data_IF_653139378716
#
_entry.id   IF_653139378716
#
_cell.length_a   1.000
_cell.length_b   1.000
_cell.length_c   1.000
_cell.angle_alpha   90.00
_cell.angle_beta   90.00
_cell.angle_gamma   90.00
#
_symmetry.space_group_name_H-M   'P 1'
#
loop_
_entity.id
_entity.type
_entity.pdbx_description
1 polymer ?
#
# COMPACT_ATOMS: atom_id res chain seq x y z
N UNK A 1 20.86 -8.44 -2.28
CA UNK A 1 21.06 -7.08 -3.20
C UNK A 1 19.35 -6.49 -2.24
N UNK A 2 18.71 -5.71 -1.36
CA UNK A 2 17.82 -5.39 -1.26
C UNK A 2 17.99 -3.67 -0.57
N UNK A 3 19.17 -3.45 -0.47
CA UNK A 3 19.60 -1.90 0.53
C UNK A 3 19.48 -0.95 -0.79
N UNK A 4 19.62 -1.38 -2.10
CA UNK A 4 19.27 -0.53 -3.79
C UNK A 4 18.16 0.09 -3.27
N UNK A 5 16.99 -0.79 -3.30
CA UNK A 5 15.72 -0.95 -3.65
C UNK A 5 14.80 -0.04 -2.21
N UNK A 6 15.60 -0.25 -1.27
CA UNK A 6 15.34 0.60 -0.06
C UNK A 6 15.23 2.31 -0.35
N UNK A 7 16.07 2.41 -1.08
CA UNK A 7 17.12 3.98 -1.50
C UNK A 7 16.37 4.74 -2.30
N UNK A 8 15.57 3.91 -3.00
CA UNK A 8 15.19 4.33 -5.01
C UNK A 8 13.77 4.90 -4.53
N UNK A 9 13.17 5.99 -4.77
CA UNK A 9 11.85 6.46 -4.81
C UNK A 9 10.74 5.48 -6.21
N UNK A 10 10.92 3.82 -5.64
CA UNK A 10 10.05 2.87 -5.91
C UNK A 10 9.10 2.35 -5.23
N UNK A 11 7.55 1.57 -5.25
CA UNK A 11 6.77 0.92 -4.03
C UNK A 11 7.10 0.55 -3.22
N UNK A 12 8.34 -0.47 -3.30
CA UNK A 12 9.51 -1.33 -2.48
C UNK A 12 10.01 -0.13 -1.21
N UNK A 13 10.50 0.65 -1.92
CA UNK A 13 11.56 2.03 -1.08
C UNK A 13 10.27 3.13 -0.13
N UNK A 14 9.17 3.52 -0.72
CA UNK A 14 8.60 3.74 -0.15
C UNK A 14 7.48 2.94 1.11
N UNK A 15 7.24 1.67 1.04
CA UNK A 15 6.93 0.54 1.94
C UNK A 15 8.05 0.20 3.44
N UNK A 16 9.58 0.42 2.74
CA UNK A 16 10.38 0.34 3.47
C UNK A 16 10.00 1.30 4.56
N UNK A 17 10.07 2.53 3.73
CA UNK A 17 10.20 4.16 4.82
C UNK A 17 8.76 4.38 5.49
N UNK A 18 7.97 3.59 5.25
CA UNK A 18 6.81 3.52 5.79
C UNK A 18 6.89 2.75 7.19
N UNK A 19 7.47 1.07 6.71
CA UNK A 19 7.53 0.30 8.02
C UNK A 19 8.66 0.76 9.26
N UNK A 20 10.09 1.32 8.97
CA UNK A 20 10.49 1.86 9.48
C UNK A 20 10.48 2.78 10.81
N UNK A 21 9.04 3.64 10.29
CA UNK A 21 8.44 4.56 10.85
C UNK A 21 7.68 4.01 12.31
N UNK A 22 7.21 2.64 11.98
CA UNK A 22 6.69 1.74 12.83
C UNK A 22 7.38 0.55 13.70
N UNK A 23 8.23 0.33 12.91
CA UNK A 23 9.09 -0.70 13.93
C UNK A 23 10.75 -0.64 13.43
N UNK A 24 11.29 -1.76 14.19
CA UNK A 24 12.51 -1.46 14.46
C UNK A 24 13.06 -1.94 12.38
N UNK A 25 14.37 -1.51 12.15
CA UNK A 25 15.41 -1.61 11.06
C UNK A 25 15.12 -3.28 10.04
N UNK A 26 15.89 -3.98 11.07
CA UNK A 26 15.87 -5.10 10.59
C UNK A 26 14.34 -5.88 10.86
N UNK A 27 13.47 -5.59 11.15
CA UNK A 27 11.77 -6.51 11.47
C UNK A 27 11.39 -5.93 10.18
N UNK A 28 11.65 -4.46 9.49
CA UNK A 28 11.07 -3.99 8.09
C UNK A 28 11.61 -4.58 7.33
N UNK A 29 13.18 -4.96 7.12
CA UNK A 29 13.92 -5.27 6.27
C UNK A 29 12.70 -6.65 5.64
N UNK A 30 12.54 -7.51 6.68
CA UNK A 30 12.34 -8.89 6.83
C UNK A 30 10.86 -9.17 6.17
N UNK A 31 10.05 -7.72 7.03
CA UNK A 31 8.99 -7.66 6.17
C UNK A 31 8.79 -7.01 4.84
N UNK A 32 9.54 -6.41 4.10
CA UNK A 32 10.01 -5.91 2.29
C UNK A 32 9.73 -7.31 1.78
N UNK A 33 11.15 -8.21 2.32
CA UNK A 33 11.77 -9.49 1.76
C UNK A 33 10.05 -10.28 1.74
N UNK A 34 9.49 -10.46 2.59
CA UNK A 34 8.30 -11.59 2.07
C UNK A 34 7.36 -10.60 1.24
N UNK A 35 7.43 -9.55 1.49
CA UNK A 35 6.66 -8.60 -0.18
C UNK A 35 7.01 -9.00 -1.24
N UNK A 36 8.47 -9.23 -1.46
CA UNK A 36 9.26 -9.24 -2.84
C UNK A 36 8.96 -10.64 -3.37
N UNK A 37 9.50 -11.89 -2.12
CA UNK A 37 9.00 -13.44 -2.57
C UNK A 37 7.80 -13.55 -2.95
N UNK A 38 6.83 -13.21 -2.28
CA UNK A 38 5.01 -13.14 -3.02
C UNK A 38 5.06 -12.66 -4.34
N UNK A 39 5.96 -11.36 -4.70
CA UNK A 39 5.43 -10.96 -5.66
C UNK A 39 6.24 -11.34 -6.79
N UNK A 40 7.16 -11.89 -6.47
CA UNK A 40 8.05 -13.33 -7.21
C UNK A 40 7.19 -14.33 -7.46
N UNK A 41 6.74 -15.19 -6.73
CA UNK A 41 6.03 -16.06 -6.53
C UNK A 41 4.97 -16.19 -7.19
N UNK A 42 3.98 -14.91 -7.34
CA UNK A 42 2.98 -14.84 -8.05
C UNK A 42 2.95 -14.49 -9.55
N UNK A 43 4.47 -13.76 -10.31
CA UNK A 43 4.88 -13.72 -11.42
C UNK A 43 5.32 -14.92 -12.10
N UNK A 44 5.87 -16.14 -11.28
CA UNK A 44 6.30 -17.22 -11.81
C UNK A 44 4.88 -18.52 -11.58
N UNK A 45 3.94 -18.02 -11.10
CA UNK A 45 2.98 -18.72 -11.11
C UNK A 45 1.92 -19.11 -11.98
N UNK A 46 1.74 -17.40 -12.65
CA UNK A 46 0.94 -16.66 -13.96
C UNK A 46 2.07 -15.96 -14.36
N UNK A 47 2.27 -16.85 -16.02
CA UNK A 47 2.85 -16.36 -16.82
C UNK A 47 2.39 -15.39 -17.69
N UNK A 48 1.63 -14.81 -17.37
CA UNK A 48 0.08 -13.57 -18.27
C UNK A 48 0.51 -12.51 -17.56
N UNK A 49 1.22 -12.44 -16.11
CA UNK A 49 0.87 -11.52 -15.37
C UNK A 49 2.48 -10.82 -15.56
N UNK A 50 1.89 -9.59 -15.98
CA UNK A 50 3.19 -8.68 -16.23
C UNK A 50 3.11 -8.15 -14.96
N UNK A 51 4.38 -7.60 -14.50
CA UNK A 51 4.44 -6.66 -13.38
C UNK A 51 5.05 -5.20 -13.71
N UNK A 52 3.73 -4.47 -13.15
CA UNK A 52 3.47 -3.41 -13.38
C UNK A 52 3.88 -2.89 -12.15
N UNK A 53 5.46 -1.98 -12.21
CA UNK A 53 5.69 -1.53 -10.87
C UNK A 53 4.72 -0.51 -10.41
N UNK A 54 4.15 -0.95 -9.35
CA UNK A 54 2.67 0.12 -8.57
C UNK A 54 3.72 1.65 -7.99
N UNK A 55 3.80 2.71 -9.55
CA UNK A 55 4.67 3.86 -8.85
C UNK A 55 4.50 4.45 -7.55
N UNK A 56 5.68 4.95 -6.89
CA UNK A 56 6.01 5.35 -5.24
C UNK A 56 4.61 6.19 -4.71
N UNK A 57 3.82 6.48 -5.84
CA UNK A 57 2.64 6.88 -5.15
C UNK A 57 1.78 5.92 -4.95
N UNK A 58 1.44 4.94 -5.06
CA UNK A 58 0.57 3.74 -4.84
C UNK A 58 -0.02 3.52 -3.43
N UNK A 59 0.61 3.44 -2.48
CA UNK A 59 0.28 4.17 -1.06
C UNK A 59 -0.31 4.77 -0.60
N UNK A 60 0.07 6.67 -1.35
CA UNK A 60 -0.17 7.75 -1.11
C UNK A 60 -1.89 7.28 -1.78
N UNK A 61 -2.03 7.24 -3.04
CA UNK A 61 -3.69 7.49 -3.46
C UNK A 61 -4.26 6.58 -2.96
N UNK A 62 -4.23 5.15 -3.17
CA UNK A 62 -5.05 4.22 -2.25
C UNK A 62 -5.43 4.41 -0.83
N UNK A 63 -4.44 4.21 0.09
CA UNK A 63 -4.49 4.63 2.02
C UNK A 63 -4.99 6.02 2.27
N UNK A 64 -4.43 6.71 1.03
CA UNK A 64 -5.42 7.98 1.87
C UNK A 64 -6.49 8.65 1.51
N UNK A 65 -7.07 7.47 0.12
CA UNK A 65 -8.06 7.91 -0.67
C UNK A 65 -9.49 7.22 0.94
N UNK A 66 -8.82 6.00 1.36
CA UNK A 66 -10.01 5.04 2.22
C UNK A 66 -9.51 5.42 3.36
N UNK A 67 -8.56 5.52 4.10
CA UNK A 67 -8.78 6.40 4.97
C UNK A 67 -9.13 7.78 5.14
N UNK A 68 -9.22 8.73 4.65
CA UNK A 68 -9.82 9.86 4.06
C UNK A 68 -11.04 9.90 4.44
N UNK A 69 -11.90 8.79 3.48
CA UNK A 69 -13.29 8.33 3.15
C UNK A 69 -13.84 7.98 4.43
N UNK A 70 -12.91 6.86 5.18
CA UNK A 70 -13.59 6.27 6.93
C UNK A 70 -13.11 7.56 7.67
N UNK A 71 -12.22 8.55 7.62
CA UNK A 71 -12.43 9.73 8.86
C UNK A 71 -13.64 10.38 8.05
N UNK A 72 -13.73 10.64 7.03
CA UNK A 72 -15.01 11.31 6.74
C UNK A 72 -16.37 11.14 7.20
N UNK A 73 -16.76 9.56 6.94
CA UNK A 73 -17.24 8.68 7.19
C UNK A 73 -17.83 8.74 9.52
N UNK A 74 -16.54 8.74 9.81
CA UNK A 74 -16.44 8.96 11.00
C UNK A 74 -17.26 10.36 11.87
N UNK A 75 -16.83 11.44 11.25
CA UNK A 75 -17.10 12.86 11.51
C UNK A 75 -18.85 13.13 10.94
N UNK A 76 -18.96 11.99 10.01
CA UNK A 76 -20.51 11.96 9.83
C UNK A 76 -21.50 11.44 10.81
N UNK A 77 -20.68 10.33 11.20
CA UNK A 77 -21.50 9.46 12.43
C UNK A 77 -21.38 10.13 14.16
N UNK A 78 -20.24 11.10 14.09
CA UNK A 78 -20.36 11.81 14.93
C UNK A 78 -21.54 12.89 15.22
N UNK A 79 -21.87 13.48 13.90
CA UNK A 79 -22.65 14.44 14.13
C UNK A 79 -24.61 13.76 13.85
N UNK A 80 -23.93 12.60 14.33
CA UNK A 80 -25.97 11.76 14.49
C UNK A 80 -26.14 11.55 13.02
N UNK A 81 -25.47 11.46 12.05
CA UNK A 81 -26.00 10.89 10.61
C UNK A 81 -25.55 9.50 10.40
N UNK A 82 -26.53 8.56 9.72
CA UNK A 82 -26.10 7.15 8.98
C UNK A 82 -25.62 7.37 7.69
N UNK A 83 -24.46 7.30 7.74
CA UNK A 83 -23.89 6.77 6.30
C UNK A 83 -23.89 5.84 5.68
N UNK A 84 -24.45 5.76 4.09
CA UNK A 84 -24.67 4.48 3.13
C UNK A 84 -23.66 5.45 2.26
N UNK A 85 -22.04 4.69 1.93
CA UNK A 85 -21.14 5.01 0.80
C UNK A 85 -22.11 4.50 -0.54
N UNK A 86 -22.31 4.70 -1.22
CA UNK A 86 -22.80 4.10 -2.41
C UNK A 86 -21.44 4.24 -3.71
N UNK A 87 -20.66 3.79 -3.96
CA UNK A 87 -19.55 3.88 -5.12
C UNK A 87 -20.27 4.88 -6.22
N UNK A 88 -19.91 5.64 -6.86
CA UNK A 88 -20.46 6.59 -7.79
C UNK A 88 -19.87 5.71 -8.97
N UNK A 89 -20.58 4.74 -9.81
CA UNK A 89 -20.52 4.00 -10.54
C UNK A 89 -18.65 4.20 -11.85
N UNK A 90 -18.30 3.79 -11.59
CA UNK A 90 -16.92 3.46 -12.56
C UNK A 90 -17.45 2.23 -13.90
N UNK A 91 -17.88 3.29 -14.87
CA UNK A 91 -17.81 2.55 -16.26
C UNK A 91 -16.49 2.53 -17.18
#
# INVERSE_FOLDING_TARGET
>A
MATGAAKTDTFLGERYRRLIKRMPKAKALVALQRSILIIIFHLLADPTVEFTDLRPDYYTQRLDLAQRTNHLTRQLHALGYNVKLTPANTA
#
